data_IF_582755051146
#
_entry.id   IF_582755051146
#
_cell.length_a   1.000
_cell.length_b   1.000
_cell.length_c   1.000
_cell.angle_alpha   90.00
_cell.angle_beta   90.00
_cell.angle_gamma   90.00
#
_symmetry.space_group_name_H-M   'P 1'
#
loop_
_entity.id
_entity.type
_entity.pdbx_description
1 polymer ?
#
# COMPACT_ATOMS: atom_id res chain seq x y z
N UNK A 1 15.93 20.62 -4.97
CA UNK A 1 14.58 19.75 -5.66
C UNK A 1 13.80 18.72 -4.86
N UNK A 2 13.28 19.03 -4.52
CA UNK A 2 12.88 17.60 -3.67
C UNK A 2 12.33 16.46 -4.64
N UNK A 3 12.97 15.43 -5.13
CA UNK A 3 12.47 14.54 -5.74
C UNK A 3 11.14 13.82 -5.33
N UNK A 4 10.38 14.63 -6.05
CA UNK A 4 8.60 14.28 -5.76
C UNK A 4 8.70 12.22 -6.79
N UNK A 5 8.57 11.30 -5.71
CA UNK A 5 7.93 9.64 -6.08
C UNK A 5 7.01 9.86 -7.20
N UNK A 6 6.95 10.50 -8.76
CA UNK A 6 5.51 10.61 -9.23
C UNK A 6 5.10 9.40 -9.77
N UNK A 7 5.99 8.25 -9.96
CA UNK A 7 5.76 6.82 -10.26
C UNK A 7 4.91 6.17 -9.41
N UNK A 8 5.57 5.91 -8.50
CA UNK A 8 4.68 5.47 -7.29
C UNK A 8 3.50 6.02 -6.85
N UNK A 9 3.34 7.27 -6.80
CA UNK A 9 2.32 8.15 -5.89
C UNK A 9 1.45 7.71 -7.26
N UNK A 10 1.62 7.77 -8.54
CA UNK A 10 0.71 7.07 -9.62
C UNK A 10 -0.55 5.78 -9.66
N UNK A 11 0.28 4.76 -8.97
CA UNK A 11 -0.16 3.50 -8.60
C UNK A 11 -0.74 3.18 -7.38
N UNK A 12 -0.63 4.20 -6.47
CA UNK A 12 -1.08 4.25 -5.45
C UNK A 12 -2.34 4.99 -5.05
N UNK A 13 -2.48 6.55 -6.38
CA UNK A 13 -3.63 7.02 -6.72
C UNK A 13 -4.96 6.21 -7.17
N UNK A 14 -4.35 5.46 -8.15
CA UNK A 14 -5.42 4.46 -9.39
C UNK A 14 -5.85 3.31 -8.43
N UNK A 15 -5.14 2.65 -7.61
CA UNK A 15 -5.76 1.71 -6.26
C UNK A 15 -6.52 2.23 -5.45
N UNK A 16 -6.41 3.71 -5.10
CA UNK A 16 -6.87 4.40 -3.85
C UNK A 16 -8.73 4.58 -5.01
N UNK A 17 -8.58 5.43 -5.68
CA UNK A 17 -9.40 5.86 -6.79
C UNK A 17 -10.73 4.70 -7.02
N UNK A 18 -9.99 3.56 -7.43
CA UNK A 18 -10.60 2.32 -7.82
C UNK A 18 -11.51 1.36 -6.23
N UNK A 19 -10.60 1.35 -5.61
CA UNK A 19 -11.34 0.72 -3.91
C UNK A 19 -12.35 2.06 -3.36
N UNK A 20 -12.28 3.48 -3.48
CA UNK A 20 -13.21 4.22 -3.40
C UNK A 20 -14.37 4.03 -4.22
N UNK A 21 -14.30 4.33 -5.33
CA UNK A 21 -15.45 4.04 -6.24
C UNK A 21 -16.09 2.51 -5.60
N UNK A 22 -15.35 1.81 -5.28
CA UNK A 22 -16.26 0.37 -4.84
C UNK A 22 -16.52 0.61 -3.30
N UNK A 23 -16.82 1.33 -2.32
CA UNK A 23 -17.64 2.04 -1.79
C UNK A 23 -16.71 1.84 -0.34
N UNK A 24 -15.11 1.95 -0.63
CA UNK A 24 -14.24 2.08 0.69
C UNK A 24 -13.72 3.22 0.91
N UNK A 25 -13.68 3.78 2.14
CA UNK A 25 -13.41 4.68 3.00
C UNK A 25 -11.88 4.83 2.46
N UNK A 26 -10.60 5.49 1.80
CA UNK A 26 -9.47 5.07 1.31
C UNK A 26 -8.84 6.60 1.97
N UNK A 27 -7.41 5.87 2.91
CA UNK A 27 -6.38 7.04 2.82
C UNK A 27 -4.99 6.11 2.57
N UNK A 28 -4.32 7.48 1.66
CA UNK A 28 -3.09 7.01 1.76
C UNK A 28 -1.65 7.36 2.66
N UNK A 29 -1.02 7.16 3.01
CA UNK A 29 -0.28 7.19 3.99
C UNK A 29 1.21 7.73 3.74
N UNK A 30 1.54 9.04 4.51
CA UNK A 30 2.25 9.48 4.35
C UNK A 30 3.78 8.88 4.57
N UNK A 31 4.42 9.17 3.84
CA UNK A 31 6.06 8.47 4.57
C UNK A 31 6.03 7.22 4.08
N UNK A 32 5.18 6.40 3.43
CA UNK A 32 4.83 5.14 3.40
C UNK A 32 6.46 4.32 2.75
N UNK A 33 6.62 3.22 3.20
CA UNK A 33 8.07 2.55 2.65
C UNK A 33 9.25 2.91 3.30
N UNK A 34 8.87 3.67 4.23
CA UNK A 34 10.17 4.76 5.30
C UNK A 34 9.70 4.00 7.00
N UNK A 35 10.37 4.61 7.63
CA UNK A 35 10.61 4.47 9.22
C UNK A 35 9.19 4.13 9.79
N UNK A 36 8.10 5.29 9.16
CA UNK A 36 6.70 5.15 9.87
C UNK A 36 5.56 4.94 9.62
N UNK A 37 5.64 3.75 8.25
CA UNK A 37 4.65 2.72 8.16
C UNK A 37 5.26 1.87 7.15
N UNK A 38 5.32 0.42 7.09
CA UNK A 38 5.49 -0.60 5.90
C UNK A 38 4.20 -0.72 4.74
N UNK A 39 3.31 0.49 4.85
CA UNK A 39 1.81 0.85 4.17
C UNK A 39 2.11 1.68 2.97
N UNK A 40 1.86 1.51 1.93
CA UNK A 40 1.13 2.52 1.45
C UNK A 40 -0.44 3.22 1.29
N UNK A 41 -1.46 2.17 1.30
CA UNK A 41 -3.04 2.31 1.67
C UNK A 41 -3.47 1.74 2.82
N UNK A 42 -4.55 2.35 3.16
CA UNK A 42 -5.50 1.54 3.68
C UNK A 42 -6.62 1.91 3.19
N UNK A 43 -7.60 1.00 3.34
CA UNK A 43 -9.00 1.00 3.11
C UNK A 43 -10.02 0.14 3.94
N UNK A 44 -10.88 0.89 4.24
CA UNK A 44 -12.17 0.39 5.16
C UNK A 44 -13.53 0.39 4.49
N UNK A 45 -14.46 -0.88 5.13
CA UNK A 45 -15.07 -0.63 4.98
C UNK A 45 -16.18 -1.68 5.57
N UNK A 46 -17.37 -1.31 6.40
CA UNK A 46 -18.21 -2.32 6.82
C UNK A 46 -17.65 -3.22 8.07
N UNK A 47 -16.36 -2.71 8.95
CA UNK A 47 -15.24 -3.80 9.66
C UNK A 47 -14.25 -4.10 8.80
N UNK A 48 -14.38 -4.35 7.97
CA UNK A 48 -13.02 -4.88 6.83
C UNK A 48 -12.27 -3.48 6.45
N UNK A 49 -11.15 -4.26 7.39
CA UNK A 49 -9.70 -3.26 6.86
C UNK A 49 -8.88 -4.09 5.97
N UNK A 50 -8.93 -3.10 5.02
CA UNK A 50 -7.77 -3.77 3.93
C UNK A 50 -6.45 -2.66 3.85
N UNK A 51 -5.27 -3.35 3.86
CA UNK A 51 -3.78 -2.82 3.54
C UNK A 51 -2.97 -3.24 2.65
N UNK A 52 -2.20 -2.05 1.72
CA UNK A 52 -1.44 -2.58 0.42
C UNK A 52 -0.58 -1.78 0.57
N UNK A 53 0.26 -2.62 0.49
CA UNK A 53 1.88 -2.36 0.29
C UNK A 53 2.00 -2.49 -1.62
N UNK A 54 2.72 -1.50 -1.98
CA UNK A 54 2.43 -1.44 -3.58
C UNK A 54 3.35 -1.31 -4.52
N UNK A 55 3.83 -2.41 -5.16
CA UNK A 55 5.09 -2.08 -6.07
C UNK A 55 4.82 -1.62 -7.81
N UNK A 56 5.16 -1.36 -8.13
CA UNK A 56 5.40 -0.45 -9.43
C UNK A 56 6.35 -1.17 -10.52
N UNK A 57 6.35 -2.28 -11.32
CA UNK A 57 7.55 -2.64 -11.84
C UNK A 57 6.46 -3.16 -13.40
N UNK A 58 7.75 -3.03 -14.40
CA UNK A 58 7.52 -3.91 -15.30
C UNK A 58 7.62 -5.21 -15.22
N UNK A 59 8.60 -5.79 -14.03
CA UNK A 59 8.61 -7.18 -14.16
C UNK A 59 8.17 -7.59 -12.68
N UNK A 60 8.01 -8.86 -12.22
CA UNK A 60 7.63 -9.22 -10.89
C UNK A 60 8.90 -8.60 -9.72
N UNK A 61 8.39 -8.01 -8.32
CA UNK A 61 8.70 -7.08 -7.86
C UNK A 61 9.79 -8.20 -6.53
N UNK A 62 10.74 -7.80 -5.99
CA UNK A 62 11.41 -8.58 -5.41
C UNK A 62 10.85 -7.81 -3.98
N UNK A 63 11.09 -8.43 -3.42
CA UNK A 63 10.51 -8.01 -1.99
C UNK A 63 11.74 -8.91 -0.88
N UNK A 64 11.99 -7.48 -0.10
CA UNK A 64 12.68 -8.16 1.14
C UNK A 64 12.48 -8.41 2.14
N UNK A 65 13.17 -9.60 2.71
CA UNK A 65 12.20 -10.50 4.05
C UNK A 65 12.22 -9.49 5.32
N UNK A 66 12.70 -8.27 5.56
CA UNK A 66 12.30 -7.40 6.45
C UNK A 66 11.04 -6.63 6.26
N UNK A 67 11.42 -6.35 5.00
CA UNK A 67 10.22 -5.22 4.57
C UNK A 67 8.59 -6.44 4.69
N UNK A 68 8.82 -7.77 4.48
CA UNK A 68 7.71 -8.65 4.65
C UNK A 68 7.30 -8.67 6.22
N UNK A 69 8.07 -8.82 7.14
CA UNK A 69 7.92 -9.03 8.55
C UNK A 69 7.46 -7.88 9.30
N UNK A 70 7.99 -6.60 9.27
CA UNK A 70 7.35 -5.60 8.88
C UNK A 70 5.79 -5.31 8.82
N UNK A 71 6.14 -5.71 7.20
CA UNK A 71 4.24 -5.38 7.23
C UNK A 71 3.32 -6.61 7.48
N UNK A 72 3.77 -7.92 7.53
CA UNK A 72 2.83 -8.75 8.45
C UNK A 72 2.64 -8.45 9.62
N UNK A 73 3.76 -7.72 10.73
CA UNK A 73 3.47 -7.66 11.79
C UNK A 73 2.54 -6.48 12.45
N UNK A 74 2.43 -5.19 11.42
CA UNK A 74 1.89 -4.31 11.56
C UNK A 74 0.50 -4.64 10.45
N UNK A 75 -0.08 -5.49 9.81
CA UNK A 75 -1.18 -6.05 9.70
C UNK A 75 -1.59 -7.01 10.62
N UNK A 76 -0.99 -7.87 10.94
CA UNK A 76 -1.25 -8.82 12.63
C UNK A 76 -2.21 -7.83 13.63
N UNK A 77 -0.81 -6.88 13.77
CA UNK A 77 -1.70 -5.72 14.96
C UNK A 77 -2.95 -5.58 14.97
N UNK A 78 -3.26 -4.52 13.96
CA UNK A 78 -4.47 -3.66 13.01
C UNK A 78 -5.12 -4.80 13.04
N UNK A 79 -5.57 -6.38 12.41
CA UNK A 79 -6.26 -6.87 12.49
C UNK A 79 -6.87 -6.67 10.78
N UNK A 80 -5.77 -6.27 10.30
CA UNK A 80 -6.13 -6.16 9.11
C UNK A 80 -5.90 -7.24 7.56
N UNK A 81 -6.63 -7.34 6.79
CA UNK A 81 -5.73 -7.87 5.58
C UNK A 81 -5.03 -7.49 4.78
N UNK A 82 -3.33 -7.96 4.72
CA UNK A 82 -2.36 -7.17 4.46
C UNK A 82 -2.65 -7.98 2.43
N UNK A 83 -2.28 -6.94 1.89
CA UNK A 83 -1.77 -7.46 0.06
C UNK A 83 -0.83 -6.78 -0.30
N UNK A 84 0.01 -7.13 -0.93
CA UNK A 84 1.20 -6.80 -1.54
C UNK A 84 0.64 -6.54 -3.02
N UNK A 85 0.25 -5.64 -3.65
CA UNK A 85 -0.10 -5.03 -4.90
C UNK A 85 1.04 -4.82 -5.74
N UNK A 86 1.10 -5.41 -7.09
CA UNK A 86 1.81 -5.03 -8.20
C UNK A 86 1.20 -4.59 -9.57
N UNK A 87 1.36 -3.13 -9.57
CA UNK A 87 1.25 -2.26 -10.83
C UNK A 87 2.14 -2.62 -11.73
N UNK A 88 1.76 -3.27 -12.95
CA UNK A 88 2.81 -4.22 -14.03
C UNK A 88 2.33 -2.75 -14.97
N UNK A 89 3.85 -1.64 -15.45
CA UNK A 89 3.90 -0.96 -15.95
C UNK A 89 4.55 -1.31 -17.43
#
# INVERSE_FOLDING_TARGET
MVKTYSKGSRAERELAHFLNHRGFATLRVPSSGGFLSPLDIVAIRNGLVLTFEIKSHKVKPRLRKEQLEAFSKWTRKAGAMGFLAWRRT
#
